data_IF_360779328310
#
_entry.id   IF_360779328310
#
_cell.length_a   1.000
_cell.length_b   1.000
_cell.length_c   1.000
_cell.angle_alpha   90.00
_cell.angle_beta   90.00
_cell.angle_gamma   90.00
#
_symmetry.space_group_name_H-M   'P 1'
#
loop_
_entity.id
_entity.type
_entity.pdbx_description
1 polymer ?
#
# COMPACT_ATOMS: atom_id res chain seq x y z
N UNK A 1 2.09 61.58 28.90
CA UNK A 1 3.92 61.45 28.17
C UNK A 1 3.99 60.46 26.94
N UNK A 2 3.81 61.62 25.88
CA UNK A 2 4.76 61.74 24.87
C UNK A 2 6.41 61.33 24.53
N UNK A 3 6.87 60.24 24.09
CA UNK A 3 6.27 60.94 22.42
C UNK A 3 7.41 60.00 21.00
N UNK A 4 6.43 59.76 20.12
CA UNK A 4 6.75 59.55 18.79
C UNK A 4 8.65 59.06 18.24
N UNK A 5 9.07 58.42 17.63
CA UNK A 5 8.79 59.20 16.30
C UNK A 5 9.57 58.03 15.08
N UNK A 6 8.35 57.53 14.36
CA UNK A 6 8.90 57.72 12.55
C UNK A 6 9.56 57.03 11.75
N UNK A 7 9.83 56.68 10.62
CA UNK A 7 9.09 56.69 9.79
C UNK A 7 9.62 55.68 8.48
N UNK A 8 9.12 55.24 7.35
CA UNK A 8 8.52 56.11 6.66
C UNK A 8 7.73 55.11 5.32
N UNK A 9 6.95 55.84 4.97
CA UNK A 9 6.04 55.94 3.75
C UNK A 9 6.68 55.62 1.98
N UNK A 10 6.11 55.27 1.41
CA UNK A 10 6.12 55.74 -0.51
C UNK A 10 6.41 54.57 -1.21
N UNK A 11 5.74 54.26 -2.04
CA UNK A 11 4.76 54.64 -3.15
C UNK A 11 4.31 53.70 -3.80
N UNK A 12 3.31 53.17 -4.69
CA UNK A 12 2.47 54.07 -5.29
C UNK A 12 0.85 53.33 -5.56
N UNK A 13 0.05 53.69 -5.42
CA UNK A 13 -0.93 54.60 -6.18
C UNK A 13 -1.56 53.63 -7.16
N UNK A 14 -3.10 53.15 -6.97
CA UNK A 14 -4.03 53.52 -7.68
C UNK A 14 -5.04 52.55 -8.09
N UNK A 15 -6.32 52.53 -7.62
CA UNK A 15 -7.73 53.22 -7.19
C UNK A 15 -8.74 52.44 -7.34
N UNK A 16 -9.46 52.85 -5.98
CA UNK A 16 -10.82 53.46 -6.01
C UNK A 16 -11.79 53.01 -7.30
N UNK A 17 -13.23 53.18 -7.15
CA UNK A 17 -14.31 52.95 -6.29
C UNK A 17 -15.13 51.60 -5.88
N UNK A 18 -15.96 52.01 -4.78
CA UNK A 18 -16.86 50.79 -4.49
C UNK A 18 -18.50 51.68 -5.63
N UNK A 19 -19.01 50.69 -6.53
CA UNK A 19 -20.48 51.30 -7.10
C UNK A 19 -21.16 49.81 -7.16
N UNK A 20 -22.23 50.12 -6.24
CA UNK A 20 -23.64 48.92 -6.45
C UNK A 20 -24.02 49.40 -7.11
N UNK A 21 -25.00 48.77 -8.01
CA UNK A 21 -26.66 48.42 -7.76
C UNK A 21 -26.66 47.10 -9.25
N UNK A 22 -27.73 46.74 -9.04
CA UNK A 22 -27.90 45.13 -9.14
C UNK A 22 -28.57 45.28 -10.93
N UNK A 23 -28.23 43.99 -11.35
CA UNK A 23 -28.96 43.51 -12.28
C UNK A 23 -27.86 42.40 -12.93
N UNK A 24 -28.74 41.18 -12.79
CA UNK A 24 -28.64 39.65 -13.03
C UNK A 24 -27.42 39.49 -13.92
N UNK A 25 -26.66 38.44 -13.60
CA UNK A 25 -26.65 37.18 -14.59
C UNK A 25 -24.88 36.83 -13.62
N UNK A 26 -24.98 35.31 -13.00
CA UNK A 26 -23.88 34.69 -13.60
C UNK A 26 -22.21 35.06 -13.06
N UNK A 27 -21.52 34.81 -12.19
CA UNK A 27 -20.48 34.50 -11.84
C UNK A 27 -19.47 34.49 -13.19
N UNK A 28 -18.43 34.98 -13.29
CA UNK A 28 -17.01 34.43 -14.00
C UNK A 28 -16.74 33.35 -13.79
N UNK A 29 -16.95 32.57 -14.96
CA UNK A 29 -16.22 31.86 -15.73
C UNK A 29 -14.32 31.60 -15.79
N UNK A 30 -13.25 31.19 -14.66
CA UNK A 30 -12.32 31.47 -15.65
C UNK A 30 -11.59 29.99 -16.45
N UNK A 31 -11.53 30.26 -17.49
CA UNK A 31 -11.35 29.62 -19.31
C UNK A 31 -10.99 28.13 -19.02
N UNK A 32 -11.58 27.34 -19.69
CA UNK A 32 -10.71 25.98 -20.00
C UNK A 32 -10.33 26.19 -21.37
N UNK A 33 -8.33 25.93 -21.04
CA UNK A 33 -7.69 26.46 -22.61
C UNK A 33 -6.33 25.15 -21.79
N UNK A 34 -7.17 23.88 -22.45
CA UNK A 34 -6.05 22.91 -23.51
C UNK A 34 -6.77 21.52 -23.28
N UNK A 35 -7.92 21.03 -24.82
CA UNK A 35 -8.32 19.53 -24.45
C UNK A 35 -7.28 18.83 -24.11
N UNK A 36 -6.62 18.54 -22.84
CA UNK A 36 -5.79 17.40 -22.59
C UNK A 36 -6.57 15.72 -23.45
N UNK A 37 -6.30 15.03 -23.99
CA UNK A 37 -6.96 13.53 -24.13
C UNK A 37 -7.18 13.24 -22.79
N UNK A 38 -8.32 13.21 -22.13
CA UNK A 38 -8.97 12.45 -21.31
C UNK A 38 -8.74 10.95 -21.70
N UNK A 39 -7.80 10.02 -20.49
CA UNK A 39 -7.69 9.12 -20.66
C UNK A 39 -8.94 8.62 -20.88
N UNK A 40 -9.58 8.10 -22.08
CA UNK A 40 -10.54 6.94 -22.24
C UNK A 40 -10.22 6.33 -21.08
N UNK A 41 -11.99 6.20 -20.69
CA UNK A 41 -12.32 5.46 -19.12
C UNK A 41 -11.38 3.88 -18.79
N UNK A 42 -10.30 4.38 -17.75
CA UNK A 42 -9.38 3.19 -17.16
C UNK A 42 -10.16 1.79 -17.66
N UNK A 43 -9.59 0.96 -18.50
CA UNK A 43 -10.07 -0.25 -18.51
C UNK A 43 -10.27 -0.93 -16.71
N UNK A 44 -11.79 -1.13 -16.63
CA UNK A 44 -12.23 -1.60 -15.55
C UNK A 44 -11.12 -2.41 -14.98
N UNK A 45 -10.76 -2.26 -13.79
CA UNK A 45 -9.24 -2.25 -12.78
C UNK A 45 -9.81 -3.88 -12.82
N UNK A 46 -9.12 -5.21 -12.99
CA UNK A 46 -9.74 -6.75 -12.69
C UNK A 46 -9.86 -6.70 -11.27
N UNK A 47 -10.82 -7.59 -10.55
CA UNK A 47 -10.69 -7.72 -8.96
C UNK A 47 -9.99 -8.79 -8.74
N UNK A 48 -9.19 -8.39 -7.75
CA UNK A 48 -8.38 -9.26 -6.95
C UNK A 48 -8.90 -10.85 -7.01
N UNK A 49 -8.56 -11.65 -7.56
CA UNK A 49 -8.76 -13.11 -7.03
C UNK A 49 -9.63 -13.64 -8.18
N UNK A 50 -9.72 -12.95 -9.44
CA UNK A 50 -10.84 -13.45 -10.66
C UNK A 50 -9.82 -13.87 -11.57
N UNK A 51 -8.70 -13.49 -11.75
CA UNK A 51 -7.64 -14.28 -13.09
C UNK A 51 -6.66 -14.99 -12.19
N UNK A 52 -6.28 -15.85 -13.53
CA UNK A 52 -5.54 -16.88 -13.59
C UNK A 52 -3.96 -16.64 -13.17
N UNK A 53 -4.18 -15.10 -13.56
CA UNK A 53 -2.31 -15.01 -13.27
C UNK A 53 -2.17 -14.38 -11.73
N UNK A 54 -1.16 -13.80 -11.31
CA UNK A 54 -0.47 -12.96 -10.37
C UNK A 54 -1.45 -12.04 -10.25
N UNK A 55 -2.39 -11.38 -9.12
CA UNK A 55 -2.76 -10.28 -8.98
C UNK A 55 -1.72 -8.87 -8.54
N UNK A 56 -0.61 -9.34 -7.69
CA UNK A 56 0.19 -8.53 -7.21
C UNK A 56 1.68 -9.11 -7.93
N UNK A 57 2.50 -8.25 -8.25
CA UNK A 57 3.67 -8.32 -8.61
C UNK A 57 4.99 -7.99 -7.43
N UNK A 58 5.17 -9.19 -7.19
CA UNK A 58 6.66 -9.03 -5.24
C UNK A 58 7.69 -9.37 -6.83
N UNK A 59 8.39 -8.22 -6.64
CA UNK A 59 9.75 -7.70 -6.94
C UNK A 59 10.99 -7.25 -5.52
N UNK A 60 12.27 -7.98 -5.36
CA UNK A 60 13.20 -7.81 -4.60
C UNK A 60 13.63 -6.58 -5.00
N UNK A 61 13.89 -5.28 -4.42
CA UNK A 61 14.91 -4.41 -4.52
C UNK A 61 16.03 -4.48 -4.74
N UNK A 62 16.52 -5.73 -4.37
CA UNK A 62 17.93 -6.07 -5.15
C UNK A 62 17.78 -7.21 -4.76
N UNK A 63 19.23 -8.21 -5.08
CA UNK A 63 19.05 -9.82 -4.66
C UNK A 63 19.37 -10.10 -3.50
N UNK A 64 18.29 -11.46 -3.59
CA UNK A 64 17.92 -12.05 -2.23
C UNK A 64 19.05 -13.13 -1.21
N UNK A 65 19.80 -13.31 -2.05
CA UNK A 65 20.78 -13.98 -1.38
C UNK A 65 21.30 -13.05 -0.11
N UNK A 66 20.48 -12.95 0.99
CA UNK A 66 21.10 -11.46 1.94
C UNK A 66 21.41 -12.15 3.39
N UNK A 67 22.88 -11.93 3.98
CA UNK A 67 23.30 -11.77 5.11
C UNK A 67 22.72 -11.31 6.41
N UNK A 68 21.73 -10.41 5.69
CA UNK A 68 21.19 -9.29 6.99
C UNK A 68 19.41 -8.81 6.57
N UNK A 69 19.19 -7.98 5.59
CA UNK A 69 18.08 -7.34 5.60
C UNK A 69 17.90 -6.93 4.23
N UNK A 70 16.39 -7.31 3.22
CA UNK A 70 16.23 -7.10 2.27
C UNK A 70 15.05 -6.14 1.90
N UNK A 71 14.46 -5.69 1.13
CA UNK A 71 13.54 -5.15 1.11
C UNK A 71 12.53 -5.40 -0.21
N UNK A 72 11.58 -6.03 -0.40
CA UNK A 72 10.38 -6.49 -1.39
C UNK A 72 9.36 -5.38 -1.59
N UNK A 73 9.10 -5.18 -3.35
CA UNK A 73 8.24 -3.95 -3.29
C UNK A 73 7.00 -4.98 -4.06
N UNK A 74 5.58 -4.71 -3.22
CA UNK A 74 4.24 -5.18 -4.22
C UNK A 74 4.17 -4.25 -5.08
N UNK A 75 3.24 -4.53 -6.42
CA UNK A 75 2.65 -3.61 -7.29
C UNK A 75 1.66 -4.63 -7.45
N UNK A 76 0.38 -3.99 -6.73
CA UNK A 76 -1.21 -3.83 -6.68
C UNK A 76 -1.62 -3.45 -8.34
N UNK A 77 -2.34 -4.44 -9.18
CA UNK A 77 -2.74 -4.66 -10.31
C UNK A 77 -4.17 -4.19 -10.36
N UNK A 78 -4.90 -4.96 -9.30
CA UNK A 78 -6.21 -5.05 -8.76
C UNK A 78 -7.04 -4.28 -7.94
N UNK A 79 -8.35 -4.50 -8.31
CA UNK A 79 -9.16 -4.06 -7.06
C UNK A 79 -9.70 -5.05 -6.21
N UNK A 80 -10.18 -4.63 -4.34
CA UNK A 80 -10.36 -5.40 -3.86
C UNK A 80 -12.01 -5.15 -3.86
N UNK A 81 -12.34 -6.29 -3.41
CA UNK A 81 -14.49 -6.22 -2.92
C UNK A 81 -14.43 -5.85 -1.39
N UNK A 82 -15.41 -5.23 -1.44
CA UNK A 82 -16.05 -5.21 -0.18
C UNK A 82 -15.89 -6.12 0.58
N UNK A 83 -14.73 -6.16 2.21
CA UNK A 83 -14.55 -7.43 2.69
C UNK A 83 -13.64 -8.50 2.38
N UNK A 84 -13.02 -8.03 0.92
CA UNK A 84 -11.95 -8.64 0.96
C UNK A 84 -10.36 -7.67 1.42
N UNK A 85 -9.49 -8.98 1.95
CA UNK A 85 -8.00 -7.93 2.42
C UNK A 85 -7.12 -8.53 1.81
N UNK A 86 -5.88 -8.19 1.21
CA UNK A 86 -4.75 -8.46 0.85
C UNK A 86 -3.53 -8.44 1.98
N UNK A 87 -2.91 -9.73 2.13
CA UNK A 87 -1.90 -9.45 3.52
C UNK A 87 -0.70 -10.18 2.89
N UNK A 88 0.04 -9.32 3.11
CA UNK A 88 1.58 -10.23 3.56
C UNK A 88 2.03 -10.93 4.31
N UNK A 89 2.54 -12.33 4.10
CA UNK A 89 2.47 -13.41 4.34
C UNK A 89 3.98 -13.75 4.04
N UNK A 90 4.91 -13.95 5.50
CA UNK A 90 6.17 -15.15 5.40
C UNK A 90 5.92 -16.58 6.08
N UNK A 91 6.25 -17.12 5.00
CA UNK A 91 5.67 -18.52 5.60
C UNK A 91 7.57 -18.73 5.43
N UNK A 92 7.63 -19.73 6.82
CA UNK A 92 8.50 -20.41 7.14
C UNK A 92 8.66 -22.56 7.24
N UNK A 93 9.30 -22.60 6.16
CA UNK A 93 9.14 -23.67 6.18
C UNK A 93 9.85 -24.76 7.56
N UNK A 94 10.18 -26.21 8.25
CA UNK A 94 10.65 -26.98 9.01
C UNK A 94 10.98 -26.62 10.24
N UNK A 95 10.66 -25.27 10.71
CA UNK A 95 11.40 -24.65 12.10
C UNK A 95 10.41 -25.24 13.34
N UNK A 96 9.90 -26.57 12.80
CA UNK A 96 9.81 -27.09 13.67
C UNK A 96 9.45 -28.73 14.88
N UNK A 97 9.38 -28.93 15.33
CA UNK A 97 8.79 -30.86 15.65
C UNK A 97 7.54 -31.19 16.13
N UNK A 98 7.10 -31.47 15.43
CA UNK A 98 7.59 -32.74 14.06
C UNK A 98 7.43 -31.23 13.25
N UNK A 99 7.66 -31.20 11.89
CA UNK A 99 8.27 -30.62 10.84
C UNK A 99 7.01 -29.85 10.55
N UNK A 100 6.36 -28.26 10.58
CA UNK A 100 5.24 -27.72 9.57
C UNK A 100 6.02 -26.50 9.25
N UNK A 101 4.91 -25.92 8.50
CA UNK A 101 5.29 -24.50 7.86
C UNK A 101 4.70 -23.64 8.87
N UNK A 102 5.12 -22.62 8.97
CA UNK A 102 5.09 -21.56 10.10
C UNK A 102 4.16 -20.34 9.06
N UNK A 103 3.52 -19.76 9.21
CA UNK A 103 2.46 -18.72 8.88
C UNK A 103 2.68 -17.52 9.45
N UNK A 104 3.46 -15.96 9.26
CA UNK A 104 3.20 -14.83 10.22
C UNK A 104 2.76 -13.77 8.82
N UNK A 105 1.93 -13.29 9.67
CA UNK A 105 1.13 -11.86 8.80
C UNK A 105 2.08 -10.82 9.22
N UNK A 106 2.16 -10.23 8.22
CA UNK A 106 2.89 -9.03 8.21
C UNK A 106 2.72 -7.75 8.58
N UNK A 107 1.34 -7.34 7.49
CA UNK A 107 0.70 -6.18 7.56
C UNK A 107 -0.51 -6.37 6.18
N UNK A 108 -1.26 -5.63 6.10
CA UNK A 108 -2.36 -5.61 5.35
C UNK A 108 -1.93 -4.12 4.10
N UNK A 109 -2.12 -4.66 2.60
CA UNK A 109 -2.01 -4.18 1.56
C UNK A 109 -3.29 -3.56 1.19
N UNK A 110 -3.92 -2.07 1.32
CA UNK A 110 -4.88 -1.74 0.59
C UNK A 110 -5.25 -1.70 -0.93
N UNK A 111 -5.35 -0.22 -1.16
CA UNK A 111 -5.72 -0.47 -2.68
C UNK A 111 -5.28 -0.56 -3.44
N UNK A 112 -5.11 -0.52 -5.10
CA UNK A 112 -4.21 -0.60 -6.05
C UNK A 112 -2.90 0.31 -6.00
N UNK A 113 -1.83 0.17 -6.10
CA UNK A 113 -0.78 0.77 -6.00
C UNK A 113 0.53 -0.12 -5.93
N UNK A 114 1.48 0.92 -4.82
CA UNK A 114 2.69 0.24 -4.96
C UNK A 114 2.85 0.26 -3.05
N UNK A 115 3.79 -0.85 -3.08
CA UNK A 115 3.96 -0.47 -1.52
C UNK A 115 5.22 -1.06 -1.11
N UNK A 116 5.91 -1.35 -0.10
CA UNK A 116 7.61 -1.85 0.06
C UNK A 116 7.17 -2.40 1.36
N UNK A 117 7.68 -3.57 1.49
CA UNK A 117 8.00 -4.34 2.99
C UNK A 117 9.39 -4.76 3.43
N UNK A 118 10.26 -4.61 4.54
CA UNK A 118 11.21 -4.67 4.44
C UNK A 118 11.40 -6.18 5.12
N UNK A 119 11.75 -6.78 4.59
CA UNK A 119 11.99 -8.08 5.11
C UNK A 119 13.51 -8.36 6.51
N UNK A 120 13.27 -8.17 7.61
CA UNK A 120 14.21 -8.94 8.34
C UNK A 120 14.92 -10.51 8.45
N UNK A 121 15.84 -10.50 8.18
CA UNK A 121 16.25 -11.83 8.88
C UNK A 121 17.53 -11.93 9.57
N UNK A 122 17.64 -10.74 10.70
CA UNK A 122 19.11 -10.81 11.33
C UNK A 122 19.18 -12.04 12.74
N UNK A 123 17.92 -12.52 12.84
CA UNK A 123 17.10 -13.14 13.75
C UNK A 123 17.02 -14.91 13.77
N UNK A 124 17.01 -15.03 12.20
CA UNK A 124 16.83 -16.45 11.11
C UNK A 124 18.05 -16.98 11.70
N UNK A 125 17.87 -18.54 12.15
CA UNK A 125 19.09 -19.48 11.84
C UNK A 125 19.62 -19.48 10.54
N UNK A 126 21.21 -19.99 10.53
CA UNK A 126 21.95 -20.08 9.92
C UNK A 126 20.84 -21.03 8.42
N UNK A 127 21.09 -20.74 7.68
CA UNK A 127 20.26 -21.90 6.23
C UNK A 127 19.00 -21.90 6.33
N UNK A 128 18.28 -21.00 7.73
CA UNK A 128 16.59 -20.84 7.11
C UNK A 128 16.07 -19.78 6.06
N UNK A 129 15.23 -20.74 5.41
CA UNK A 129 14.59 -20.65 3.98
C UNK A 129 13.09 -19.88 4.39
N UNK A 130 12.77 -18.58 4.04
CA UNK A 130 11.59 -17.85 4.29
C UNK A 130 11.03 -17.50 2.78
N UNK A 131 10.06 -17.64 2.87
CA UNK A 131 9.13 -17.23 1.49
C UNK A 131 7.90 -16.30 1.67
N UNK A 132 8.03 -15.08 1.32
CA UNK A 132 7.36 -13.52 1.37
C UNK A 132 6.54 -13.66 0.23
N UNK A 133 5.19 -13.47 0.53
CA UNK A 133 4.41 -13.26 -1.16
C UNK A 133 3.24 -12.91 0.22
N UNK A 134 2.10 -12.30 -0.81
CA UNK A 134 0.66 -11.84 -0.52
C UNK A 134 -0.53 -12.46 -0.96
N UNK A 135 -1.19 -12.29 0.17
CA UNK A 135 -2.74 -13.52 -0.02
C UNK A 135 -3.49 -13.06 0.00
N UNK A 136 -4.73 -13.22 -0.90
CA UNK A 136 -6.36 -12.53 -0.48
C UNK A 136 -6.63 -13.59 0.51
N UNK A 137 -7.38 -12.91 1.48
CA UNK A 137 -8.58 -13.50 2.26
C UNK A 137 -9.68 -12.72 2.29
N UNK A 138 -10.92 -13.55 2.38
CA UNK A 138 -11.98 -12.83 2.53
C UNK A 138 -12.21 -12.41 4.22
N UNK A 139 -13.19 -12.03 4.54
CA UNK A 139 -13.28 -11.24 6.06
C UNK A 139 -13.33 -12.40 6.89
N UNK A 140 -14.01 -13.49 6.49
CA UNK A 140 -13.96 -14.78 7.87
C UNK A 140 -12.68 -15.16 7.83
N UNK A 141 -12.13 -15.29 6.76
CA UNK A 141 -10.80 -16.02 6.51
C UNK A 141 -10.13 -14.93 7.37
N UNK A 142 -10.22 -13.93 6.96
CA UNK A 142 -9.03 -12.96 7.64
C UNK A 142 -9.14 -12.77 9.06
N UNK A 143 -10.60 -12.96 9.79
CA UNK A 143 -10.99 -12.87 11.28
C UNK A 143 -10.06 -14.13 11.95
N UNK A 144 -10.05 -15.42 10.98
CA UNK A 144 -9.65 -16.35 11.42
C UNK A 144 -7.71 -16.26 11.57
N UNK A 145 -7.37 -15.72 10.69
CA UNK A 145 -6.21 -15.43 10.60
C UNK A 145 -5.45 -14.37 11.56
N UNK A 146 -6.28 -13.46 12.10
CA UNK A 146 -5.77 -12.49 13.76
C UNK A 146 -6.73 -13.57 14.73
N UNK A 147 -7.30 -14.41 14.86
CA UNK A 147 -7.67 -14.61 16.21
C UNK A 147 -7.49 -16.42 16.52
N UNK A 148 -7.05 -16.46 15.26
CA UNK A 148 -6.31 -17.74 15.13
C UNK A 148 -4.34 -17.94 15.74
N UNK A 149 -3.87 -16.64 15.27
CA UNK A 149 -2.61 -16.63 15.51
C UNK A 149 -2.03 -16.66 16.94
N UNK A 150 -1.01 -17.51 17.04
CA UNK A 150 -0.69 -17.41 18.98
C UNK A 150 -0.26 -16.22 19.21
N UNK A 151 0.42 -16.01 20.67
CA UNK A 151 0.94 -15.09 21.24
C UNK A 151 2.11 -14.28 20.63
N UNK A 152 3.04 -15.30 19.41
CA UNK A 152 4.00 -14.76 18.83
C UNK A 152 3.13 -14.31 17.49
N UNK A 153 2.26 -14.30 16.87
CA UNK A 153 1.86 -14.27 15.77
C UNK A 153 1.64 -15.23 15.01
N UNK A 154 2.09 -16.40 14.91
CA UNK A 154 2.12 -17.68 14.23
C UNK A 154 1.21 -18.31 14.14
N UNK A 155 1.06 -18.72 12.64
CA UNK A 155 -0.47 -19.59 12.36
C UNK A 155 0.37 -20.95 11.91
N UNK A 156 -0.25 -21.89 12.61
CA UNK A 156 0.26 -23.58 12.05
C UNK A 156 -0.22 -24.04 10.58
N UNK A 157 -1.73 -23.34 10.33
CA UNK A 157 -2.35 -23.26 8.94
C UNK A 157 -2.68 -22.16 8.74
N UNK A 158 -3.01 -21.98 7.04
CA UNK A 158 -3.80 -21.07 6.28
C UNK A 158 -5.26 -21.56 6.83
N UNK A 159 -6.11 -20.71 7.02
CA UNK A 159 -7.31 -20.87 6.99
C UNK A 159 -8.47 -21.26 5.36
N UNK A 160 -9.38 -21.58 5.35
CA UNK A 160 -9.78 -21.56 4.26
C UNK A 160 -10.20 -20.61 3.56
N UNK A 161 -10.45 -20.31 2.58
CA UNK A 161 -10.63 -18.98 1.81
C UNK A 161 -9.43 -18.19 1.67
N UNK A 162 -8.12 -18.60 2.41
CA UNK A 162 -6.98 -17.98 1.79
C UNK A 162 -6.55 -17.94 0.29
N UNK A 163 -5.92 -17.84 -0.46
CA UNK A 163 -5.48 -17.84 -1.56
C UNK A 163 -4.13 -16.86 -1.85
N UNK A 164 -3.11 -17.59 -1.89
CA UNK A 164 -1.92 -16.55 -2.67
C UNK A 164 -2.51 -15.83 -4.18
N UNK A 165 -1.80 -14.76 -4.10
CA UNK A 165 -1.89 -13.46 -5.33
C UNK A 165 -1.18 -13.37 -5.89
N UNK A 166 -0.19 -13.62 -5.38
CA UNK A 166 1.38 -12.49 -5.60
C UNK A 166 2.39 -14.18 -6.09
N UNK A 167 3.25 -13.73 -6.99
CA UNK A 167 4.78 -14.59 -6.84
C UNK A 167 5.21 -14.89 -5.89
N UNK A 168 5.63 -15.68 -5.08
CA UNK A 168 6.53 -15.85 -4.07
C UNK A 168 7.78 -15.39 -4.09
N UNK A 169 7.96 -14.87 -3.33
CA UNK A 169 9.74 -14.16 -2.86
C UNK A 169 10.63 -15.19 -1.88
N UNK A 170 11.57 -15.73 -2.59
CA UNK A 170 12.35 -16.56 -1.80
C UNK A 170 13.57 -16.11 -0.81
N UNK A 171 13.81 -16.09 0.39
CA UNK A 171 14.76 -15.12 0.73
C UNK A 171 15.39 -16.27 1.81
N UNK A 172 16.89 -16.41 1.44
CA UNK A 172 17.76 -17.45 2.16
C UNK A 172 18.83 -16.97 3.47
N UNK A 173 18.87 -17.11 4.22
CA UNK A 173 20.04 -16.71 5.37
C UNK A 173 21.10 -17.70 4.88
N UNK A 174 22.55 -17.54 4.26
CA UNK A 174 23.40 -18.50 4.53
C UNK A 174 24.60 -17.90 5.42
#
# INVERSE_FOLDING_TARGET
>A
MLIAIIGGVFGLFSGFFSGHDDTNKADPKPSISTVEPQPKGSPTQATCGEGSGYDVDLRPHRELDVDTDGTLNALVGCQLRPGDHLVWMVQIDGVSSPPHSNYYQKGELGSAGSYSYDVHLGNAEHGSIRKTYVVLADDEAYREMIDGADPEGVLLKLPDGVRRVSNPVTVKRW
#
